data_IF_542498305999
#
_entry.id   IF_542498305999
#
_cell.length_a   1.000
_cell.length_b   1.000
_cell.length_c   1.000
_cell.angle_alpha   90.00
_cell.angle_beta   90.00
_cell.angle_gamma   90.00
#
_symmetry.space_group_name_H-M   'P 1'
#
loop_
_entity.id
_entity.type
_entity.pdbx_description
1 polymer ?
#
# COMPACT_ATOMS: atom_id res chain seq x y z
N UNK A 1 -19.12 -7.55 -18.70
CA UNK A 1 -19.23 -8.56 -19.25
C UNK A 1 -18.29 -9.60 -19.03
N UNK A 2 -16.67 -9.62 -18.63
CA UNK A 2 -16.31 -10.05 -18.31
C UNK A 2 -16.15 -10.53 -16.41
N UNK A 3 -16.48 -9.61 -15.90
CA UNK A 3 -16.83 -9.48 -14.14
C UNK A 3 -18.32 -9.86 -14.12
N UNK A 4 -19.31 -9.74 -15.14
CA UNK A 4 -20.60 -10.06 -14.96
C UNK A 4 -21.34 -9.17 -13.76
N UNK A 5 -20.34 -7.81 -14.03
CA UNK A 5 -20.80 -6.39 -12.91
C UNK A 5 -21.77 -5.84 -13.95
N UNK A 6 -22.72 -4.69 -13.71
CA UNK A 6 -22.95 -3.96 -14.53
C UNK A 6 -22.02 -2.11 -14.43
N UNK A 7 -21.72 -1.98 -13.08
CA UNK A 7 -20.26 -0.91 -12.44
C UNK A 7 -19.11 -1.57 -11.59
N UNK A 8 -18.25 -0.57 -11.48
CA UNK A 8 -17.25 -1.23 -10.64
C UNK A 8 -17.45 0.42 -9.01
N UNK A 9 -17.18 0.03 -8.58
CA UNK A 9 -16.99 0.58 -6.82
C UNK A 9 -15.87 1.83 -7.30
N UNK A 10 -14.82 0.91 -7.07
CA UNK A 10 -13.02 1.73 -7.19
C UNK A 10 -12.73 0.93 -8.79
N UNK A 11 -11.96 1.62 -9.92
CA UNK A 11 -11.84 1.30 -10.87
C UNK A 11 -9.92 2.37 -10.81
N UNK A 12 -9.40 1.45 -11.04
CA UNK A 12 -7.67 2.49 -10.96
C UNK A 12 -7.02 1.42 -12.58
N UNK A 13 -6.24 3.19 -12.91
CA UNK A 13 -5.04 2.68 -14.37
C UNK A 13 -4.13 1.85 -13.49
N UNK A 14 -3.44 0.80 -13.61
CA UNK A 14 -2.37 -0.03 -13.40
C UNK A 14 -1.37 0.72 -13.46
N UNK A 15 -0.55 0.79 -12.41
CA UNK A 15 0.99 0.88 -12.37
C UNK A 15 1.18 1.78 -13.21
N UNK A 16 1.11 3.17 -12.63
CA UNK A 16 1.59 4.47 -13.25
C UNK A 16 3.45 4.32 -12.35
N UNK A 17 4.15 4.73 -13.61
CA UNK A 17 5.58 5.11 -13.55
C UNK A 17 5.95 5.82 -14.95
N UNK A 18 6.81 6.40 -14.97
CA UNK A 18 6.92 6.89 -16.37
C UNK A 18 6.71 6.96 -17.45
N UNK A 19 7.56 5.58 -17.92
CA UNK A 19 6.83 4.56 -19.00
C UNK A 19 5.20 4.27 -19.22
N UNK A 20 4.75 3.95 -18.14
CA UNK A 20 3.10 3.18 -18.46
C UNK A 20 2.13 4.99 -18.42
N UNK A 21 2.55 5.86 -17.59
CA UNK A 21 2.22 7.32 -17.50
C UNK A 21 1.88 7.81 -19.51
N UNK A 22 3.04 7.78 -19.69
CA UNK A 22 3.45 8.01 -21.53
C UNK A 22 2.16 6.83 -22.29
N UNK A 23 2.00 5.96 -22.25
CA UNK A 23 1.16 5.28 -22.64
C UNK A 23 -0.48 5.59 -22.18
N UNK A 24 -0.38 6.13 -21.08
CA UNK A 24 -2.12 6.73 -20.44
C UNK A 24 -2.10 8.02 -21.42
N UNK A 25 -1.24 8.84 -21.88
CA UNK A 25 -1.13 9.70 -22.61
C UNK A 25 -1.88 9.79 -24.08
N UNK A 26 -0.37 8.25 -24.73
CA UNK A 26 -0.49 8.14 -26.14
C UNK A 26 -1.92 7.47 -26.62
N UNK A 27 -2.15 6.68 -25.64
CA UNK A 27 -3.80 6.16 -25.96
C UNK A 27 -5.31 6.78 -25.32
N UNK A 28 -4.99 7.94 -24.90
CA UNK A 28 -6.16 8.78 -24.11
C UNK A 28 -6.70 8.04 -23.50
N UNK A 29 -6.05 7.57 -22.34
CA UNK A 29 -6.83 6.53 -21.43
C UNK A 29 -7.59 7.29 -20.36
N UNK A 30 -6.97 8.18 -20.29
CA UNK A 30 -8.07 9.41 -19.07
C UNK A 30 -9.34 10.07 -19.96
N UNK A 31 -9.25 9.85 -21.13
CA UNK A 31 -10.68 10.03 -22.27
C UNK A 31 -11.52 9.25 -22.13
N UNK A 32 -10.99 7.90 -21.89
CA UNK A 32 -11.88 6.60 -21.61
C UNK A 32 -12.42 6.31 -20.61
N UNK A 33 -11.75 6.32 -19.49
CA UNK A 33 -11.91 6.29 -18.01
C UNK A 33 -13.01 7.70 -17.44
N UNK A 34 -12.84 8.49 -18.12
CA UNK A 34 -13.91 9.73 -17.70
C UNK A 34 -15.25 9.26 -18.63
N UNK A 35 -14.82 8.79 -19.44
CA UNK A 35 -16.30 8.73 -20.14
C UNK A 35 -17.36 7.45 -19.48
N UNK A 36 -16.62 6.42 -19.30
CA UNK A 36 -16.92 5.28 -18.34
C UNK A 36 -17.44 5.75 -17.34
N UNK A 37 -16.55 6.92 -16.39
CA UNK A 37 -17.47 7.44 -14.93
C UNK A 37 -18.38 7.54 -15.22
N UNK A 38 -18.58 8.97 -16.15
CA UNK A 38 -19.91 9.93 -17.20
C UNK A 38 -20.95 8.87 -17.53
N UNK A 39 -20.89 7.36 -17.59
CA UNK A 39 -21.88 6.35 -17.99
C UNK A 39 -22.00 5.74 -16.82
N UNK A 40 -21.78 5.93 -15.49
CA UNK A 40 -22.32 5.18 -14.60
C UNK A 40 -21.54 3.96 -14.31
N UNK A 41 -20.54 3.56 -15.32
CA UNK A 41 -19.41 2.33 -15.15
C UNK A 41 -18.70 2.20 -14.09
N UNK A 42 -17.85 3.66 -13.58
CA UNK A 42 -17.00 3.97 -12.54
C UNK A 42 -17.53 4.39 -11.93
N UNK A 43 -17.83 4.49 -10.34
CA UNK A 43 -17.70 5.02 -9.49
C UNK A 43 -16.39 6.08 -8.61
N UNK A 44 -15.54 5.50 -8.75
CA UNK A 44 -14.47 5.91 -7.84
C UNK A 44 -13.50 5.75 -9.29
N UNK A 45 -12.28 6.63 -9.54
CA UNK A 45 -11.32 6.60 -10.27
C UNK A 45 -10.19 6.81 -9.32
N UNK A 46 -8.71 6.12 -10.11
CA UNK A 46 -7.81 5.65 -9.39
C UNK A 46 -6.38 5.22 -9.74
N UNK A 47 -5.39 5.11 -9.02
CA UNK A 47 -4.04 4.89 -10.05
C UNK A 47 -3.91 4.15 -9.11
N UNK A 48 -2.63 3.03 -9.44
CA UNK A 48 -1.59 2.46 -8.78
C UNK A 48 -0.39 2.68 -8.92
N UNK A 49 0.70 3.26 -8.05
CA UNK A 49 1.59 3.92 -8.64
C UNK A 49 3.34 3.34 -8.08
N UNK A 50 3.98 2.99 -8.80
CA UNK A 50 5.04 2.78 -8.33
C UNK A 50 6.47 3.18 -8.72
N UNK A 51 6.75 4.40 -8.60
CA UNK A 51 7.89 5.12 -8.84
C UNK A 51 8.51 6.06 -7.80
N UNK A 52 8.80 7.36 -7.99
CA UNK A 52 9.11 8.68 -7.29
C UNK A 52 7.86 9.40 -6.64
N UNK A 53 8.02 10.05 -5.42
CA UNK A 53 7.48 10.76 -5.37
C UNK A 53 6.81 12.15 -5.64
N UNK A 54 8.38 12.90 -6.69
CA UNK A 54 8.25 13.68 -7.50
C UNK A 54 7.54 13.28 -8.62
N UNK A 55 7.49 12.15 -9.18
CA UNK A 55 6.62 11.93 -10.57
C UNK A 55 5.46 12.35 -10.26
N UNK A 56 4.74 11.11 -8.88
CA UNK A 56 3.36 11.13 -8.26
C UNK A 56 3.01 12.59 -8.02
N UNK A 57 3.32 13.42 -7.82
CA UNK A 57 3.51 15.02 -7.43
C UNK A 57 3.14 15.36 -8.45
N UNK A 58 3.69 15.45 -9.72
CA UNK A 58 3.42 15.53 -11.21
C UNK A 58 2.00 15.05 -11.63
N UNK A 59 1.79 13.85 -11.40
CA UNK A 59 0.56 13.06 -11.91
C UNK A 59 -0.26 13.98 -11.40
N UNK A 60 -0.81 14.10 -10.14
CA UNK A 60 -1.63 14.52 -9.16
C UNK A 60 -1.87 16.47 -9.78
N UNK A 61 -1.10 16.46 -10.52
CA UNK A 61 -0.91 18.18 -10.66
C UNK A 61 -1.53 18.05 -12.16
N UNK A 62 -1.55 17.06 -13.13
CA UNK A 62 -1.71 17.10 -14.41
C UNK A 62 -3.09 16.01 -13.84
N UNK A 63 -3.65 15.11 -13.52
CA UNK A 63 -4.98 14.60 -13.89
C UNK A 63 -5.52 14.87 -11.98
N UNK A 64 -5.62 15.11 -11.23
CA UNK A 64 -5.56 15.02 -9.86
C UNK A 64 -6.97 15.29 -9.60
N UNK A 65 -7.86 15.72 -10.64
CA UNK A 65 -8.89 16.82 -10.50
C UNK A 65 -10.12 15.45 -10.95
N UNK A 66 -9.63 14.41 -11.33
CA UNK A 66 -10.54 12.90 -11.87
C UNK A 66 -10.06 11.75 -11.12
N UNK A 67 -9.31 12.04 -10.14
CA UNK A 67 -8.54 11.15 -9.54
C UNK A 67 -9.15 11.14 -7.69
N UNK A 68 -9.46 10.21 -7.38
CA UNK A 68 -10.49 10.31 -5.83
C UNK A 68 -9.46 9.37 -5.06
N UNK A 69 -8.64 8.11 -5.47
CA UNK A 69 -7.94 7.41 -4.83
C UNK A 69 -6.46 7.09 -5.45
N UNK A 70 -5.68 7.02 -3.96
CA UNK A 70 -4.76 6.69 -4.82
C UNK A 70 -4.02 4.59 -4.37
N UNK A 71 -3.38 3.67 -4.74
CA UNK A 71 -3.08 2.56 -4.40
C UNK A 71 -1.24 2.57 -4.40
N UNK A 72 -0.87 2.69 -3.18
CA UNK A 72 0.57 2.59 -2.77
C UNK A 72 1.07 1.55 -2.24
N UNK A 73 2.00 1.11 -2.58
CA UNK A 73 2.93 0.22 -2.06
C UNK A 73 3.69 0.37 -0.14
N UNK A 74 2.92 0.30 0.33
CA UNK A 74 3.18 0.94 2.43
C UNK A 74 3.24 -0.41 3.15
N UNK A 75 4.62 -0.76 3.15
CA UNK A 75 4.98 -1.68 4.74
C UNK A 75 6.02 -0.69 5.43
N UNK A 76 6.40 -1.35 6.55
CA UNK A 76 7.45 -0.93 7.51
C UNK A 76 8.63 -0.75 6.92
N UNK A 77 8.96 -1.95 6.26
CA UNK A 77 10.36 -2.14 5.17
C UNK A 77 11.27 -1.29 4.53
N UNK A 78 9.88 -0.62 3.78
CA UNK A 78 9.80 -0.03 2.58
C UNK A 78 9.46 1.10 3.20
N UNK A 79 9.18 1.79 3.79
CA UNK A 79 8.60 3.12 4.45
C UNK A 79 9.77 3.87 4.21
N UNK A 80 10.97 4.03 4.78
CA UNK A 80 11.93 4.69 4.12
C UNK A 80 12.92 4.51 2.97
N UNK A 81 12.52 3.49 2.20
CA UNK A 81 12.92 3.14 1.05
C UNK A 81 13.62 4.34 -0.13
N UNK A 82 14.80 4.55 -0.59
CA UNK A 82 14.62 5.19 -1.48
C UNK A 82 13.95 4.76 -2.86
N UNK A 83 14.33 3.48 -3.01
CA UNK A 83 13.91 2.98 -3.95
C UNK A 83 12.25 3.43 -4.42
N UNK A 84 11.28 2.74 -3.04
CA UNK A 84 10.44 2.56 -3.61
C UNK A 84 9.63 3.64 -2.88
N UNK A 85 10.47 5.04 -1.85
CA UNK A 85 10.03 6.15 -1.47
C UNK A 85 8.56 5.52 -0.41
N UNK A 86 8.05 5.05 -0.35
CA UNK A 86 6.58 4.87 0.46
C UNK A 86 6.21 5.87 1.18
N UNK A 87 6.89 6.29 2.48
CA UNK A 87 6.51 7.42 3.10
C UNK A 87 6.33 8.65 2.19
N UNK A 88 7.39 9.47 1.28
CA UNK A 88 7.31 10.51 0.81
C UNK A 88 5.93 10.29 -0.47
N UNK A 89 6.00 9.27 -1.08
CA UNK A 89 4.50 9.28 -1.96
C UNK A 89 3.49 9.56 -0.98
N UNK A 90 3.56 8.79 0.24
CA UNK A 90 1.94 8.70 1.06
C UNK A 90 2.13 10.20 1.14
N UNK A 91 3.27 10.80 1.73
CA UNK A 91 3.28 12.41 2.30
C UNK A 91 2.50 13.23 0.63
N UNK A 92 2.95 12.81 -0.52
CA UNK A 92 2.44 13.78 -1.40
C UNK A 92 0.64 12.92 -1.63
N UNK A 93 0.20 12.30 -1.21
CA UNK A 93 -1.17 11.94 -1.12
C UNK A 93 -1.84 12.80 -0.25
N UNK A 94 -1.32 12.54 1.00
CA UNK A 94 -1.62 13.70 1.70
C UNK A 94 -2.02 14.73 1.27
N UNK A 95 -0.98 15.27 0.83
CA UNK A 95 -0.83 17.01 0.40
C UNK A 95 -1.87 17.14 -0.35
N UNK A 96 -2.43 16.51 -1.25
CA UNK A 96 -3.03 16.50 -2.58
C UNK A 96 -4.58 16.16 -1.74
N UNK A 97 -4.70 15.65 -0.97
CA UNK A 97 -6.13 15.55 -0.05
C UNK A 97 -6.42 13.53 -0.84
N UNK A 98 -5.74 12.74 -1.33
CA UNK A 98 -5.82 11.58 -2.19
C UNK A 98 -6.04 10.29 -0.80
N UNK A 99 -6.87 10.18 -0.77
CA UNK A 99 -7.29 8.71 0.33
C UNK A 99 -6.34 7.54 -0.38
N UNK A 100 -5.75 6.58 0.13
CA UNK A 100 -4.39 5.54 -0.22
C UNK A 100 -5.15 4.56 0.24
N UNK A 101 -5.07 3.66 -0.76
CA UNK A 101 -5.22 2.30 -1.13
C UNK A 101 -3.74 1.43 -0.64
N UNK A 102 -3.86 0.38 0.16
CA UNK A 102 -1.91 -0.01 0.49
C UNK A 102 -2.12 -1.49 -0.23
N UNK A 103 -1.25 -1.83 -0.88
CA UNK A 103 -1.01 -2.74 -1.73
C UNK A 103 0.79 -3.59 -0.87
N UNK A 104 0.98 -4.79 -0.74
CA UNK A 104 2.18 -5.27 -0.61
C UNK A 104 2.17 -4.85 1.27
N UNK A 105 1.56 -4.74 1.80
CA UNK A 105 1.93 -4.81 2.95
C UNK A 105 2.50 -5.26 3.59
N UNK A 106 2.52 -6.64 3.76
CA UNK A 106 3.61 -8.12 4.19
C UNK A 106 4.86 -7.49 2.84
N UNK A 107 4.85 -7.20 1.89
CA UNK A 107 5.87 -7.14 1.23
C UNK A 107 6.34 -9.06 -0.01
N UNK A 108 4.97 -9.34 -0.09
CA UNK A 108 5.33 -10.55 -0.92
C UNK A 108 5.30 -12.09 0.36
N UNK A 109 5.06 -11.41 1.43
CA UNK A 109 5.40 -12.54 2.56
C UNK A 109 6.92 -12.41 3.28
N UNK A 110 7.61 -11.63 2.81
CA UNK A 110 9.17 -11.37 3.29
C UNK A 110 8.81 -10.59 4.44
N UNK A 111 8.28 -10.40 5.00
CA UNK A 111 7.35 -9.45 6.67
C UNK A 111 6.96 -10.87 7.18
N UNK A 112 6.73 -11.78 6.63
CA UNK A 112 6.18 -12.89 7.70
C UNK A 112 7.27 -13.80 8.18
N UNK A 113 8.19 -13.83 7.13
CA UNK A 113 9.39 -14.69 7.39
C UNK A 113 10.69 -14.00 7.49
N UNK A 114 10.84 -13.62 9.32
CA UNK A 114 11.76 -12.00 9.53
C UNK A 114 12.87 -13.44 10.31
N UNK A 115 13.90 -12.43 10.48
CA UNK A 115 14.94 -13.08 11.62
C UNK A 115 14.37 -13.23 12.94
N UNK A 116 14.52 -14.06 13.45
CA UNK A 116 14.48 -14.29 15.28
C UNK A 116 14.79 -13.25 16.35
N UNK A 117 15.82 -12.73 15.87
CA UNK A 117 15.88 -11.47 16.68
C UNK A 117 14.39 -10.34 16.70
N UNK A 118 14.24 -9.97 15.29
CA UNK A 118 12.66 -9.34 14.87
C UNK A 118 11.71 -10.01 15.52
N UNK A 119 11.75 -11.40 15.86
CA UNK A 119 10.01 -12.04 16.10
C UNK A 119 10.57 -12.20 17.34
N UNK A 120 11.07 -11.64 18.25
CA UNK A 120 11.55 -11.60 20.02
C UNK A 120 11.62 -10.53 20.06
N UNK A 121 11.81 -9.37 19.66
CA UNK A 121 11.36 -7.95 19.77
C UNK A 121 9.92 -7.41 19.82
N UNK A 122 8.68 -8.39 18.19
CA UNK A 122 7.47 -7.76 18.03
C UNK A 122 7.03 -8.30 19.29
N UNK A 123 7.41 -9.55 20.22
CA UNK A 123 6.55 -10.27 21.31
C UNK A 123 6.97 -9.73 22.12
N UNK A 124 7.71 -8.58 22.36
CA UNK A 124 8.00 -7.67 23.69
C UNK A 124 6.83 -6.80 23.74
N UNK A 125 6.01 -6.52 22.60
CA UNK A 125 4.98 -5.20 22.59
C UNK A 125 3.59 -6.79 22.93
N UNK A 126 3.84 -7.19 22.01
CA UNK A 126 2.01 -8.40 22.04
C UNK A 126 2.69 -9.51 21.87
N UNK A 127 2.69 -10.74 23.03
CA UNK A 127 3.15 -12.00 22.54
C UNK A 127 1.96 -12.47 21.80
N UNK A 128 0.73 -12.31 21.55
CA UNK A 128 -0.28 -12.98 21.29
C UNK A 128 -0.54 -12.58 19.65
N UNK A 129 0.53 -11.54 18.72
CA UNK A 129 0.16 -10.56 17.63
C UNK A 129 1.05 -11.76 16.73
N UNK A 130 0.69 -12.22 15.66
CA UNK A 130 1.34 -12.72 14.50
C UNK A 130 2.33 -11.58 13.80
N UNK A 131 3.07 -12.59 13.67
CA UNK A 131 4.18 -11.45 12.46
C UNK A 131 3.78 -11.20 11.31
N UNK A 132 2.44 -11.16 10.92
CA UNK A 132 1.94 -10.30 9.74
C UNK A 132 1.20 -9.45 10.67
N UNK A 133 0.26 -9.23 11.66
CA UNK A 133 -0.43 -8.68 11.60
C UNK A 133 0.49 -6.84 11.96
N UNK A 134 1.70 -7.09 12.61
CA UNK A 134 2.48 -6.32 12.40
C UNK A 134 2.87 -4.73 10.96
N UNK A 135 2.42 -5.73 10.14
CA UNK A 135 2.94 -5.08 8.93
C UNK A 135 1.36 -4.46 8.40
N UNK A 136 0.13 -5.49 8.51
CA UNK A 136 -0.85 -4.74 8.24
C UNK A 136 -1.38 -4.33 8.61
N UNK A 137 -1.34 -3.81 10.45
CA UNK A 137 -1.78 -2.80 11.05
C UNK A 137 -0.84 -1.77 10.73
N UNK A 138 0.33 -1.91 11.13
CA UNK A 138 0.97 -0.55 10.64
C UNK A 138 0.81 0.18 9.09
N UNK A 139 -0.10 -0.69 7.87
CA UNK A 139 -0.43 0.35 7.27
C UNK A 139 -1.74 0.82 7.35
N UNK A 140 -2.42 -0.14 7.90
CA UNK A 140 -3.95 0.58 8.75
C UNK A 140 -4.06 1.65 9.32
N UNK A 141 -2.62 1.73 10.41
CA UNK A 141 -2.65 2.81 11.10
C UNK A 141 -2.49 4.51 10.88
N UNK A 142 -1.95 4.63 9.42
CA UNK A 142 -1.44 5.44 8.99
C UNK A 142 -2.83 6.25 8.37
N UNK A 143 -3.21 7.58 8.76
CA UNK A 143 -4.50 8.87 8.32
C UNK A 143 -4.46 8.53 6.40
N UNK A 144 -5.96 8.38 6.44
CA UNK A 144 -6.20 8.65 5.32
C UNK A 144 -5.80 7.51 4.37
N UNK A 145 -5.34 5.85 5.10
CA UNK A 145 -6.00 5.04 4.63
C UNK A 145 -7.12 4.15 4.76
N UNK A 146 -7.53 3.82 3.54
CA UNK A 146 -9.25 3.47 3.94
C UNK A 146 -9.17 2.29 3.70
N UNK A 147 -8.41 1.72 2.88
CA UNK A 147 -8.04 0.07 2.88
C UNK A 147 -6.42 -0.40 2.45
N UNK A 148 -6.45 -1.73 3.36
CA UNK A 148 -5.53 -2.43 3.07
C UNK A 148 -5.50 -3.73 2.26
N UNK A 149 -4.78 -3.95 1.46
CA UNK A 149 -5.03 -5.43 0.46
C UNK A 149 -4.11 -6.39 0.95
N UNK A 150 -4.57 -7.80 1.49
CA UNK A 150 -4.07 -8.80 2.45
C UNK A 150 -3.54 -9.66 1.06
N UNK A 151 -2.56 -10.26 0.33
CA UNK A 151 -2.80 -11.64 -0.52
C UNK A 151 -3.04 -12.74 0.43
N UNK A 152 -4.32 -13.29 1.10
CA UNK A 152 -4.39 -14.13 1.67
C UNK A 152 -4.53 -15.45 0.83
N UNK A 153 -4.27 -16.51 0.61
CA UNK A 153 -4.03 -17.67 0.33
C UNK A 153 -4.45 -19.01 0.74
N UNK A 154 -4.77 -19.07 1.82
CA UNK A 154 -5.48 -19.92 2.89
C UNK A 154 -6.33 -19.28 4.11
N UNK A 155 -6.96 -20.46 4.68
CA UNK A 155 -8.25 -20.05 5.38
C UNK A 155 -7.43 -19.12 6.79
N UNK A 156 -6.49 -20.06 7.27
CA UNK A 156 -5.79 -19.48 8.49
C UNK A 156 -5.39 -18.54 8.23
N UNK A 157 -4.79 -17.85 7.15
CA UNK A 157 -4.50 -16.48 6.96
C UNK A 157 -5.37 -15.81 7.20
N UNK A 158 -6.66 -15.95 6.41
CA UNK A 158 -7.71 -15.27 6.50
C UNK A 158 -8.29 -14.76 7.82
N UNK A 159 -8.04 -16.08 9.03
CA UNK A 159 -8.56 -15.92 10.52
C UNK A 159 -7.84 -15.53 11.09
N UNK A 160 -6.70 -15.21 10.57
CA UNK A 160 -5.42 -14.50 11.54
C UNK A 160 -5.65 -13.06 11.01
N UNK A 161 -5.88 -12.67 9.72
CA UNK A 161 -6.16 -10.93 9.43
C UNK A 161 -7.59 -10.54 10.11
N UNK A 162 -8.17 -11.41 10.14
CA UNK A 162 -9.49 -10.75 10.78
C UNK A 162 -9.71 -10.62 12.41
N UNK A 163 -8.53 -11.41 12.80
CA UNK A 163 -8.69 -11.67 14.68
C UNK A 163 -8.04 -9.88 14.61
N UNK A 164 -7.39 -9.36 14.25
CA UNK A 164 -7.06 -7.99 14.58
C UNK A 164 -7.74 -7.42 13.73
N UNK A 165 -8.16 -7.51 12.88
CA UNK A 165 -8.76 -6.24 11.84
C UNK A 165 -10.62 -5.86 12.05
N UNK A 166 -11.07 -7.14 12.57
CA UNK A 166 -12.45 -6.78 13.14
C UNK A 166 -12.91 -6.18 14.38
N UNK A 167 -11.84 -5.82 15.12
CA UNK A 167 -11.67 -4.80 16.88
C UNK A 167 -10.32 -3.91 16.05
N UNK A 168 -10.05 -3.43 15.29
CA UNK A 168 -8.79 -2.86 14.77
C UNK A 168 -8.75 -1.68 15.63
N UNK A 169 -7.12 -2.00 16.62
CA UNK A 169 -6.52 -0.80 16.98
C UNK A 169 -5.39 -0.27 16.33
N UNK A 170 -5.22 0.76 16.26
CA UNK A 170 -3.84 1.48 15.44
C UNK A 170 -2.99 1.07 16.34
N UNK A 171 -1.57 1.25 15.70
CA UNK A 171 -0.31 0.87 16.50
C UNK A 171 -0.18 2.19 17.55
N UNK A 172 0.57 2.14 18.73
CA UNK A 172 0.84 2.82 19.31
C UNK A 172 2.61 3.46 18.75
N UNK A 173 2.60 4.72 19.26
CA UNK A 173 3.91 5.17 18.73
C UNK A 173 4.91 4.51 18.92
N UNK A 174 4.79 3.93 20.32
CA UNK A 174 6.02 2.60 20.72
C UNK A 174 6.40 1.28 19.89
N UNK A 175 4.95 0.68 19.42
CA UNK A 175 4.90 0.08 18.24
C UNK A 175 5.19 0.33 17.08
N UNK A 176 5.15 1.33 16.82
CA UNK A 176 5.29 1.66 15.26
C UNK A 176 7.02 2.38 15.40
N UNK A 177 8.07 2.55 16.56
CA UNK A 177 8.64 2.38 16.59
C UNK A 177 9.83 1.54 16.62
N UNK A 178 9.02 0.67 17.50
CA UNK A 178 9.11 -1.13 17.09
C UNK A 178 9.15 -1.96 16.05
N UNK A 179 8.55 -1.56 15.03
CA UNK A 179 8.51 -1.89 13.39
C UNK A 179 9.69 -1.59 12.27
N UNK A 180 10.56 0.00 12.97
CA UNK A 180 11.18 0.18 12.43
C UNK A 180 12.61 -0.07 13.29
N UNK A 181 12.67 -0.73 14.30
CA UNK A 181 13.55 -2.04 14.71
C UNK A 181 13.73 -2.98 13.92
N UNK A 182 12.75 -3.43 13.85
CA UNK A 182 12.53 -5.05 13.32
C UNK A 182 13.03 -4.87 11.90
N UNK A 183 12.73 -3.49 10.94
CA UNK A 183 13.24 -3.17 9.49
C UNK A 183 14.77 -3.10 9.20
N UNK A 184 15.18 -2.49 10.73
CA UNK A 184 16.64 -2.77 10.86
C UNK A 184 16.96 -3.96 11.17
N UNK A 185 16.66 -4.61 11.93
CA UNK A 185 17.10 -5.54 11.77
C UNK A 185 17.14 -7.00 10.71
N UNK A 186 15.92 -6.63 9.85
CA UNK A 186 15.72 -7.43 8.33
C UNK A 186 17.17 -6.67 7.57
N UNK A 187 17.08 -5.29 7.42
CA UNK A 187 18.21 -4.82 6.44
C UNK A 187 19.47 -5.32 6.65
N UNK A 188 19.84 -5.25 8.32
CA UNK A 188 21.26 -5.68 8.53
C UNK A 188 21.90 -6.87 8.29
N UNK A 189 20.22 -7.83 8.47
CA UNK A 189 20.78 -9.38 8.02
C UNK A 189 20.75 -9.66 6.49
N UNK A 190 20.05 -9.04 5.79
CA UNK A 190 20.11 -8.88 4.11
C UNK A 190 21.28 -8.22 3.34
N UNK A 191 22.00 -6.94 4.41
CA UNK A 191 23.09 -7.00 3.41
C UNK A 191 24.60 -7.45 3.28
N UNK A 192 24.25 -8.68 3.91
CA UNK A 192 25.36 -9.30 3.31
C UNK A 192 25.23 -9.74 1.72
N UNK A 193 25.87 -8.54 1.01
CA UNK A 193 26.16 -8.48 -0.59
C UNK A 193 26.34 -9.22 -1.35
N UNK A 194 25.21 -10.50 -2.05
CA UNK A 194 25.44 -10.74 -3.53
C UNK A 194 26.66 -9.90 -4.13
N UNK A 195 28.07 -10.59 -3.93
CA UNK A 195 28.94 -10.01 -4.78
C UNK A 195 29.21 -10.87 -6.03
#
# INVERSE_FOLDING_TARGET
EKCGVDYFDYYLLHCLDVDNYAKVKEFKSMDFVRQMKAEGKIKKLGFSFHDTAEFLEKILLEIGEDIEFVQLQINYLDWESDSVQSRKCYEVCQKYHKPVIVMEPVKGGKLVNIPQAGIDLLKTQDEKMSVASWAIRFASSLDDVFMVLSGMSTWEQLEDNLSYMEDFKPLTKEEIVTTFKVAKIINDTTAIACT
#
